data_IF_265890452502
#
_entry.id   IF_265890452502
#
_cell.length_a   1.000
_cell.length_b   1.000
_cell.length_c   1.000
_cell.angle_alpha   90.00
_cell.angle_beta   90.00
_cell.angle_gamma   90.00
#
_symmetry.space_group_name_H-M   'P 1'
#
loop_
_entity.id
_entity.type
_entity.pdbx_description
1 polymer ?
#
# COMPACT_ATOMS: atom_id res chain seq x y z
N UNK A 1 -20.48 -4.50 -16.92
CA UNK A 1 -21.68 -4.46 -16.84
C UNK A 1 -22.56 -3.83 -17.74
N UNK A 2 -23.49 -4.51 -18.31
CA UNK A 2 -24.36 -4.23 -19.15
C UNK A 2 -25.12 -2.79 -18.63
N UNK A 3 -24.68 -1.79 -19.33
CA UNK A 3 -26.05 -0.56 -18.75
C UNK A 3 -27.07 -0.70 -18.71
N UNK A 4 -28.15 -1.28 -17.97
CA UNK A 4 -29.51 -1.05 -18.38
C UNK A 4 -30.05 0.44 -18.37
N UNK A 5 -30.55 0.41 -19.08
CA UNK A 5 -31.18 1.72 -19.58
C UNK A 5 -33.09 1.49 -19.08
N UNK A 6 -33.33 2.67 -18.42
CA UNK A 6 -34.31 2.72 -17.85
C UNK A 6 -35.91 3.18 -18.65
N UNK A 7 -36.90 1.90 -18.62
CA UNK A 7 -37.73 1.71 -19.92
C UNK A 7 -38.35 2.75 -19.79
N UNK A 8 -38.59 3.85 -20.59
CA UNK A 8 -39.67 5.10 -21.49
C UNK A 8 -38.46 6.15 -21.52
N UNK A 9 -37.42 6.17 -21.32
CA UNK A 9 -36.55 7.38 -21.91
C UNK A 9 -36.16 6.57 -23.34
N UNK A 10 -37.17 7.67 -24.15
CA UNK A 10 -36.57 7.57 -25.66
C UNK A 10 -36.23 9.20 -26.38
N UNK A 11 -35.16 9.32 -27.44
CA UNK A 11 -34.85 10.31 -27.82
C UNK A 11 -33.34 10.46 -27.48
N UNK A 12 -32.78 11.83 -27.35
CA UNK A 12 -30.98 12.08 -27.27
C UNK A 12 -30.86 11.69 -26.04
N UNK A 13 -31.65 11.43 -25.18
CA UNK A 13 -31.40 11.75 -23.57
C UNK A 13 -31.41 10.48 -22.57
N UNK A 14 -30.73 9.62 -22.99
CA UNK A 14 -31.00 7.96 -22.54
C UNK A 14 -29.89 8.62 -21.51
N UNK A 15 -29.98 8.55 -20.63
CA UNK A 15 -29.43 8.19 -18.83
C UNK A 15 -29.35 6.68 -18.74
N UNK A 16 -28.17 6.26 -17.61
CA UNK A 16 -28.41 4.86 -16.83
C UNK A 16 -29.62 5.53 -15.39
N UNK A 17 -29.03 4.69 -14.50
CA UNK A 17 -30.00 4.69 -13.67
C UNK A 17 -29.13 5.31 -12.50
N UNK A 18 -27.46 5.37 -12.43
CA UNK A 18 -26.52 5.80 -11.68
C UNK A 18 -26.82 7.12 -12.23
N UNK A 19 -26.52 7.61 -13.42
CA UNK A 19 -26.40 8.81 -14.20
C UNK A 19 -28.15 9.73 -13.34
N UNK A 20 -29.07 9.14 -13.28
CA UNK A 20 -30.40 9.80 -12.78
C UNK A 20 -30.38 10.08 -11.13
N UNK A 21 -29.60 9.01 -10.62
CA UNK A 21 -29.15 8.99 -9.15
C UNK A 21 -28.48 9.87 -8.73
N UNK A 22 -27.14 9.92 -9.35
CA UNK A 22 -26.50 11.00 -9.39
C UNK A 22 -26.72 12.77 -9.51
N UNK A 23 -27.82 13.02 -10.50
CA UNK A 23 -28.35 13.89 -11.29
C UNK A 23 -29.27 14.72 -9.53
N UNK A 24 -30.24 13.46 -9.54
CA UNK A 24 -31.31 13.71 -8.33
C UNK A 24 -30.75 14.02 -6.67
N UNK A 25 -29.37 13.60 -6.46
CA UNK A 25 -28.74 13.53 -5.45
C UNK A 25 -27.88 14.94 -5.16
N UNK A 26 -27.22 15.38 -6.90
CA UNK A 26 -26.73 16.90 -6.62
C UNK A 26 -28.28 17.85 -6.63
N UNK A 27 -29.09 17.62 -7.10
CA UNK A 27 -31.00 18.47 -7.15
C UNK A 27 -30.61 18.61 -5.35
N UNK A 28 -30.54 17.35 -4.71
CA UNK A 28 -30.89 17.72 -3.32
C UNK A 28 -29.81 18.27 -2.64
N UNK A 29 -28.66 17.77 -2.98
CA UNK A 29 -28.31 18.46 -1.96
C UNK A 29 -27.34 20.31 -2.28
N UNK A 30 -27.50 20.12 -3.82
CA UNK A 30 -27.53 21.63 -3.86
C UNK A 30 -28.88 22.27 -3.96
N UNK A 31 -30.16 21.97 -3.33
CA UNK A 31 -31.35 22.21 -3.51
C UNK A 31 -31.62 23.20 -4.60
N UNK A 32 -31.41 22.69 -5.73
CA UNK A 32 -31.70 22.94 -7.05
C UNK A 32 -33.39 22.92 -7.40
N UNK A 33 -33.82 24.18 -8.44
CA UNK A 33 -35.15 23.95 -8.71
C UNK A 33 -35.07 22.95 -9.79
N UNK A 34 -36.19 22.30 -10.05
CA UNK A 34 -36.15 20.91 -11.79
C UNK A 34 -36.23 21.51 -12.61
N UNK A 35 -36.61 22.87 -12.56
CA UNK A 35 -36.27 23.76 -13.98
C UNK A 35 -34.63 24.13 -14.51
N UNK A 36 -34.05 24.40 -13.54
CA UNK A 36 -32.52 24.51 -13.46
C UNK A 36 -31.65 22.97 -13.76
N UNK A 37 -32.15 22.26 -13.24
CA UNK A 37 -31.75 20.32 -13.38
C UNK A 37 -32.09 20.70 -14.60
N UNK A 38 -33.13 20.55 -15.24
CA UNK A 38 -33.87 20.26 -16.51
C UNK A 38 -32.72 21.06 -17.76
N UNK A 39 -32.30 22.54 -17.45
CA UNK A 39 -32.05 22.95 -17.92
C UNK A 39 -30.23 22.76 -18.09
N UNK A 40 -29.51 22.36 -16.96
CA UNK A 40 -28.20 22.25 -16.81
C UNK A 40 -27.76 20.63 -17.47
N UNK A 41 -29.18 19.55 -17.42
CA UNK A 41 -28.91 18.33 -17.96
C UNK A 41 -29.20 17.90 -19.12
N UNK A 42 -29.70 19.13 -19.97
CA UNK A 42 -30.56 18.72 -21.34
C UNK A 42 -31.25 17.94 -21.10
N UNK A 43 -32.49 18.32 -20.04
CA UNK A 43 -33.78 16.95 -20.13
C UNK A 43 -35.01 17.61 -20.05
N UNK A 44 -36.57 17.13 -20.38
CA UNK A 44 -37.38 18.16 -19.76
C UNK A 44 -37.96 18.00 -18.41
N UNK A 45 -38.59 19.18 -18.44
CA UNK A 45 -39.21 19.13 -16.96
C UNK A 45 -39.74 18.24 -16.15
N UNK A 46 -40.37 17.76 -17.43
CA UNK A 46 -41.46 16.95 -17.26
C UNK A 46 -40.18 15.51 -16.62
N UNK A 47 -39.71 15.14 -17.16
CA UNK A 47 -38.69 14.20 -17.18
C UNK A 47 -38.02 14.25 -15.53
N UNK A 48 -37.37 15.17 -15.35
CA UNK A 48 -37.18 15.27 -13.74
C UNK A 48 -38.03 15.23 -12.92
N UNK A 49 -39.42 15.70 -13.04
CA UNK A 49 -40.73 15.56 -12.14
C UNK A 49 -41.06 14.16 -11.90
N UNK A 50 -40.80 13.31 -13.09
CA UNK A 50 -41.28 11.54 -13.12
C UNK A 50 -39.95 11.24 -12.27
N UNK A 51 -38.77 11.27 -12.76
CA UNK A 51 -37.56 10.84 -11.48
C UNK A 51 -37.85 11.12 -10.88
N UNK A 52 -37.56 12.35 -9.94
CA UNK A 52 -37.75 12.41 -8.53
C UNK A 52 -39.18 11.75 -7.66
N UNK A 53 -40.44 11.31 -8.56
CA UNK A 53 -41.40 10.82 -8.24
C UNK A 53 -40.97 9.44 -8.20
N UNK A 54 -40.62 9.16 -9.48
CA UNK A 54 -40.43 7.49 -9.06
C UNK A 54 -39.35 6.60 -8.17
N UNK A 55 -38.07 7.69 -7.83
CA UNK A 55 -36.84 7.58 -7.31
C UNK A 55 -36.22 8.05 -6.10
N UNK A 56 -37.26 9.05 -5.31
CA UNK A 56 -37.12 9.73 -4.47
C UNK A 56 -36.88 8.21 -3.19
N UNK A 57 -37.82 7.20 -2.82
CA UNK A 57 -37.13 6.11 -2.13
C UNK A 57 -35.87 5.26 -2.30
N UNK A 58 -35.73 5.93 -3.60
CA UNK A 58 -33.85 4.66 -3.85
C UNK A 58 -33.38 6.13 -3.78
N UNK A 59 -33.24 7.44 -3.51
CA UNK A 59 -32.58 8.41 -3.19
C UNK A 59 -31.66 8.42 -1.87
N UNK A 60 -32.67 7.98 -0.87
CA UNK A 60 -32.05 7.42 0.80
C UNK A 60 -30.70 6.22 0.84
N UNK A 61 -31.11 5.11 -0.19
CA UNK A 61 -30.15 4.03 -0.13
C UNK A 61 -29.26 4.21 -1.40
N UNK A 62 -29.40 5.19 -2.28
CA UNK A 62 -28.22 5.44 -3.10
C UNK A 62 -27.33 6.19 -2.65
N UNK A 63 -27.49 7.73 -1.64
CA UNK A 63 -26.84 8.15 -0.66
C UNK A 63 -26.40 7.31 0.25
N UNK A 64 -27.01 6.33 1.16
CA UNK A 64 -25.90 5.58 1.82
C UNK A 64 -25.16 5.21 0.73
N UNK A 65 -25.48 4.06 -0.01
CA UNK A 65 -24.24 3.49 -0.68
C UNK A 65 -22.96 4.44 -1.14
N UNK A 66 -23.54 5.34 -1.72
CA UNK A 66 -22.47 6.55 -2.31
C UNK A 66 -21.46 6.95 -0.83
N UNK A 67 -22.10 7.00 0.51
CA UNK A 67 -21.49 7.44 1.39
C UNK A 67 -21.03 6.21 2.06
N UNK A 68 -21.03 4.85 1.96
CA UNK A 68 -20.32 3.62 2.19
C UNK A 68 -19.17 3.86 1.31
N UNK A 69 -18.80 4.04 -0.16
CA UNK A 69 -18.22 4.09 -0.83
C UNK A 69 -16.86 4.90 -0.80
N UNK A 70 -17.91 6.34 -0.25
CA UNK A 70 -16.54 7.35 0.37
C UNK A 70 -15.87 6.81 0.96
N UNK A 71 -16.68 6.51 2.37
CA UNK A 71 -15.84 5.97 3.85
C UNK A 71 -14.85 4.81 3.13
N UNK A 72 -14.78 3.93 2.75
CA UNK A 72 -14.31 2.72 2.03
C UNK A 72 -13.02 3.45 1.00
N UNK A 73 -12.71 4.07 0.16
CA UNK A 73 -12.02 4.73 -0.39
C UNK A 73 -11.32 5.47 0.46
N UNK A 74 -11.53 6.29 1.90
CA UNK A 74 -11.00 6.68 2.78
C UNK A 74 -9.95 6.00 3.25
N UNK A 75 -10.59 5.00 4.20
CA UNK A 75 -10.11 3.96 4.76
C UNK A 75 -8.99 2.94 3.99
N UNK A 76 -9.27 3.21 2.67
CA UNK A 76 -7.99 2.30 1.82
C UNK A 76 -6.93 3.15 1.96
N UNK A 77 -7.04 4.65 1.56
CA UNK A 77 -5.98 5.66 1.35
C UNK A 77 -5.57 5.85 2.88
N UNK A 78 -6.15 5.72 4.17
CA UNK A 78 -5.68 5.75 5.56
C UNK A 78 -4.87 4.70 5.39
N UNK A 79 -5.24 3.63 5.44
CA UNK A 79 -4.47 2.08 5.25
C UNK A 79 -3.57 2.17 4.47
N UNK A 80 -3.43 2.50 2.98
CA UNK A 80 -1.92 2.73 2.68
C UNK A 80 -1.05 3.37 3.04
N UNK A 81 -1.52 4.78 3.59
CA UNK A 81 -0.62 5.40 4.56
C UNK A 81 -0.02 5.15 5.23
N UNK A 82 -0.76 4.16 6.80
CA UNK A 82 -0.34 3.62 7.66
C UNK A 82 0.86 2.44 7.35
N UNK A 83 -0.10 1.68 6.38
CA UNK A 83 1.22 0.57 6.20
C UNK A 83 2.51 1.39 5.67
N UNK A 84 2.51 2.45 4.32
CA UNK A 84 3.88 2.68 4.06
C UNK A 84 4.53 3.87 5.15
N UNK A 85 4.06 4.50 6.30
CA UNK A 85 4.76 4.84 7.02
C UNK A 85 5.62 3.94 8.43
N UNK A 86 4.53 2.61 8.71
CA UNK A 86 5.16 1.18 9.03
C UNK A 86 6.32 0.83 8.12
N UNK A 87 6.13 0.71 6.84
CA UNK A 87 7.40 0.08 6.40
C UNK A 87 8.13 0.63 6.42
N UNK A 88 8.41 2.71 6.37
CA UNK A 88 9.65 3.33 6.72
C UNK A 88 10.35 3.31 7.91
N UNK A 89 9.01 2.67 9.19
CA UNK A 89 9.56 2.54 10.40
C UNK A 89 10.64 1.33 10.06
N UNK A 90 9.97 0.10 10.09
CA UNK A 90 10.97 -1.17 9.56
C UNK A 90 11.98 -0.88 8.97
N UNK A 91 12.40 -0.44 8.35
CA UNK A 91 13.59 0.17 7.17
C UNK A 91 14.20 0.76 7.91
N UNK A 92 14.11 1.77 8.89
CA UNK A 92 14.79 2.52 9.76
C UNK A 92 14.99 2.44 10.57
N UNK A 93 14.84 0.94 11.34
CA UNK A 93 15.15 0.37 12.59
C UNK A 93 16.60 -0.89 11.96
N UNK A 94 15.63 -1.79 10.75
CA UNK A 94 16.99 -2.33 9.74
C UNK A 94 18.01 -1.53 9.57
N UNK A 95 17.77 -0.20 9.43
CA UNK A 95 19.20 -0.02 8.76
C UNK A 95 20.12 0.37 10.11
N UNK A 96 20.01 0.82 11.56
CA UNK A 96 20.17 1.43 12.62
C UNK A 96 21.10 -0.44 12.87
N UNK A 97 20.23 -1.11 12.78
CA UNK A 97 20.46 -2.70 13.32
C UNK A 97 22.12 -3.53 12.28
N UNK A 98 22.04 -2.89 10.71
CA UNK A 98 23.05 -2.93 9.79
C UNK A 98 24.20 -2.14 9.97
N UNK A 99 23.94 -0.96 10.35
CA UNK A 99 24.88 -0.10 11.20
C UNK A 99 25.81 -0.27 12.02
N UNK A 100 24.79 -0.81 13.04
CA UNK A 100 25.45 -1.27 14.56
C UNK A 100 26.51 -2.45 14.64
N UNK A 101 25.96 -3.74 13.35
CA UNK A 101 26.90 -4.50 12.81
C UNK A 101 28.17 -3.99 12.07
N UNK A 102 28.24 -3.40 11.80
CA UNK A 102 29.26 -2.69 10.58
C UNK A 102 29.18 -3.20 9.49
N UNK A 103 27.85 -4.18 8.88
CA UNK A 103 27.32 -4.12 7.67
C UNK A 103 27.46 -3.04 6.62
N UNK A 104 27.89 -3.26 5.30
CA UNK A 104 27.33 -2.19 4.21
C UNK A 104 26.20 -3.16 4.19
N UNK A 105 25.25 -2.28 2.86
CA UNK A 105 24.63 -2.50 2.22
C UNK A 105 25.01 -3.88 1.28
N UNK A 106 25.29 -4.38 0.72
CA UNK A 106 25.98 -5.04 -0.08
C UNK A 106 26.31 -6.64 0.56
N UNK A 107 26.62 -6.34 1.49
CA UNK A 107 26.92 -7.48 2.57
C UNK A 107 25.69 -8.10 3.13
N UNK A 108 25.18 -7.23 3.95
CA UNK A 108 23.93 -8.14 4.27
C UNK A 108 22.83 -8.66 2.89
N UNK A 109 22.90 -7.68 2.11
CA UNK A 109 21.90 -8.61 0.51
C UNK A 109 22.47 -9.35 0.22
N UNK A 110 23.94 -10.05 0.15
CA UNK A 110 24.43 -10.76 -0.33
C UNK A 110 24.02 -12.20 1.07
N UNK A 111 24.41 -11.89 2.10
CA UNK A 111 23.54 -12.76 3.47
C UNK A 111 22.26 -13.25 3.49
N UNK A 112 21.43 -12.33 2.84
CA UNK A 112 20.02 -12.16 3.13
C UNK A 112 19.89 -13.09 1.58
N UNK A 113 20.60 -13.08 0.58
CA UNK A 113 20.49 -13.63 -0.87
C UNK A 113 19.70 -12.69 -1.43
N UNK A 114 19.55 -11.63 -1.52
CA UNK A 114 18.89 -10.42 -2.19
C UNK A 114 20.07 -9.60 -3.04
N UNK A 115 19.13 -8.88 -4.12
CA UNK A 115 20.30 -7.93 -4.40
C UNK A 115 20.06 -6.57 -3.82
N UNK A 116 21.03 -5.79 -3.58
CA UNK A 116 21.18 -4.41 -2.99
C UNK A 116 20.37 -3.64 -3.61
N UNK A 117 20.14 -3.81 -4.73
CA UNK A 117 18.58 -2.79 -4.95
C UNK A 117 17.32 -3.04 -3.89
N UNK A 118 16.83 -4.42 -3.84
CA UNK A 118 16.12 -5.18 -2.84
C UNK A 118 15.98 -4.52 -2.08
N UNK A 119 17.43 -4.63 -1.08
CA UNK A 119 17.87 -4.32 -0.08
C UNK A 119 18.06 -3.17 0.61
N UNK A 120 18.17 -2.29 -0.58
CA UNK A 120 18.06 -0.63 -0.52
C UNK A 120 16.70 0.04 -0.52
N UNK A 121 15.36 -0.52 -1.41
CA UNK A 121 13.95 -0.23 -1.07
C UNK A 121 13.59 -0.47 0.18
N UNK A 122 14.28 -1.66 1.05
CA UNK A 122 13.49 -1.94 2.61
C UNK A 122 13.50 -0.79 3.53
N UNK A 123 14.98 -0.49 3.48
CA UNK A 123 15.80 0.38 4.29
C UNK A 123 14.99 1.36 4.37
N UNK A 124 14.67 2.04 2.92
CA UNK A 124 13.87 3.50 2.69
C UNK A 124 12.40 2.83 2.74
N UNK A 125 11.46 2.07 3.02
CA UNK A 125 10.13 1.58 3.45
C UNK A 125 9.55 1.53 1.79
N UNK A 126 10.02 1.42 0.96
CA UNK A 126 9.75 1.02 -0.16
C UNK A 126 9.18 -0.07 -0.90
N UNK A 127 9.69 -1.52 -0.06
CA UNK A 127 9.49 -2.92 -0.28
C UNK A 127 9.15 -3.04 1.42
N UNK A 128 8.09 -3.54 1.28
CA UNK A 128 7.56 -4.66 2.53
C UNK A 128 9.06 -5.77 2.99
N UNK A 129 8.83 -5.92 4.59
CA UNK A 129 9.88 -6.77 5.01
C UNK A 129 9.21 -8.36 4.98
N UNK A 130 9.10 -9.20 3.89
CA UNK A 130 8.81 -10.21 3.84
C UNK A 130 9.01 -11.15 4.72
N UNK A 131 8.43 -11.97 5.12
CA UNK A 131 8.31 -13.41 6.12
C UNK A 131 9.88 -14.16 6.03
N UNK A 132 10.20 -14.13 4.44
CA UNK A 132 11.20 -14.90 4.32
C UNK A 132 12.37 -14.65 4.56
N UNK A 133 12.66 -12.58 4.15
CA UNK A 133 14.00 -11.96 4.80
C UNK A 133 13.80 -11.74 6.45
N UNK A 134 12.56 -11.67 7.18
CA UNK A 134 12.11 -11.70 8.07
C UNK A 134 13.34 -12.99 8.87
N UNK A 135 12.86 -13.89 8.35
CA UNK A 135 13.35 -15.37 8.97
C UNK A 135 15.15 -15.08 8.73
N UNK A 136 15.38 -14.69 7.79
CA UNK A 136 16.91 -14.87 7.23
C UNK A 136 17.39 -13.94 8.14
N UNK A 137 16.86 -12.77 8.14
CA UNK A 137 17.71 -11.72 9.81
C UNK A 137 17.56 -12.76 11.22
N UNK A 138 16.46 -13.00 11.52
CA UNK A 138 17.02 -13.60 12.75
C UNK A 138 17.65 -14.84 12.41
N UNK A 139 17.81 -16.01 11.59
CA UNK A 139 18.39 -16.86 11.66
C UNK A 139 20.28 -16.62 11.39
N UNK A 140 20.59 -15.52 10.95
CA UNK A 140 22.04 -15.33 10.41
C UNK A 140 22.25 -14.27 11.55
N UNK A 141 21.43 -13.16 11.39
CA UNK A 141 22.00 -12.43 12.92
C UNK A 141 21.47 -12.05 14.06
N UNK A 142 20.50 -12.96 14.32
CA UNK A 142 19.73 -13.22 15.39
C UNK A 142 18.74 -11.90 16.03
N UNK A 143 18.66 -11.02 15.26
CA UNK A 143 17.82 -10.01 15.06
C UNK A 143 16.36 -10.23 15.50
N UNK A 144 15.83 -9.71 15.90
CA UNK A 144 14.16 -9.96 16.69
C UNK A 144 12.92 -9.36 15.89
N UNK A 145 12.60 -10.38 15.40
CA UNK A 145 11.30 -9.72 14.82
C UNK A 145 10.54 -8.83 14.91
N UNK A 146 10.58 -9.51 16.66
CA UNK A 146 9.19 -8.22 17.33
C UNK A 146 9.77 -6.78 16.78
N UNK A 147 10.88 -6.42 17.58
CA UNK A 147 11.86 -5.40 17.61
C UNK A 147 11.47 -4.84 16.38
N UNK A 148 11.93 -5.70 14.91
CA UNK A 148 11.84 -5.20 13.91
C UNK A 148 10.33 -4.62 13.18
N UNK A 149 9.60 -5.40 13.62
CA UNK A 149 7.88 -5.09 13.14
C UNK A 149 7.47 -3.84 13.97
N UNK A 150 7.60 -3.93 14.90
CA UNK A 150 7.19 -2.88 16.48
C UNK A 150 7.73 -1.78 16.94
N UNK A 151 9.45 -1.94 16.99
CA UNK A 151 10.04 -1.12 17.71
C UNK A 151 10.33 -1.63 19.11
N UNK A 152 9.56 -2.97 20.07
CA UNK A 152 9.48 -3.19 20.89
C UNK A 152 10.28 -4.12 21.23
N UNK A 153 10.74 -4.61 22.69
CA UNK A 153 11.44 -5.51 23.15
C UNK A 153 12.81 -5.05 22.53
N UNK A 154 13.91 -6.25 22.87
CA UNK A 154 15.19 -6.36 22.48
C UNK A 154 15.22 -6.33 21.32
N UNK A 155 16.76 -6.05 20.74
CA UNK A 155 16.89 -5.36 19.20
C UNK A 155 17.45 -7.44 18.80
N UNK A 156 18.05 -7.82 19.82
CA UNK A 156 18.44 -9.30 19.28
C UNK A 156 17.83 -10.36 19.94
N UNK A 157 17.53 -11.23 19.57
CA UNK A 157 17.06 -12.50 20.57
C UNK A 157 18.50 -13.45 21.14
N UNK A 158 19.26 -13.78 20.68
CA UNK A 158 20.70 -14.13 21.01
C UNK A 158 21.85 -13.17 21.80
N UNK A 159 21.85 -13.18 22.78
CA UNK A 159 22.95 -12.53 23.73
C UNK A 159 23.86 -12.97 23.75
N UNK A 160 24.27 -14.59 23.13
CA UNK A 160 25.71 -15.31 23.40
C UNK A 160 26.56 -14.58 22.87
N UNK A 161 27.23 -13.84 23.67
CA UNK A 161 28.77 -13.90 23.07
C UNK A 161 29.32 -14.69 22.11
N UNK A 162 29.19 -15.76 21.91
CA UNK A 162 29.99 -16.51 20.77
C UNK A 162 29.18 -16.69 19.48
N UNK A 163 28.37 -16.34 19.53
CA UNK A 163 27.08 -16.42 18.24
C UNK A 163 28.10 -15.23 17.23
N UNK A 164 28.26 -14.07 17.87
CA UNK A 164 28.51 -12.95 17.42
C UNK A 164 30.69 -13.02 17.02
N UNK A 165 31.10 -14.03 17.34
CA UNK A 165 32.28 -14.49 17.43
C UNK A 165 32.08 -15.09 16.47
N UNK A 166 31.63 -16.38 16.14
CA UNK A 166 30.98 -17.16 15.06
C UNK A 166 30.50 -16.20 13.61
N UNK A 167 29.83 -15.77 14.26
CA UNK A 167 29.96 -14.70 12.74
C UNK A 167 31.11 -13.64 12.23
N UNK A 168 31.47 -12.96 13.05
CA UNK A 168 32.76 -12.01 12.96
C UNK A 168 33.74 -13.36 12.32
N UNK A 169 34.16 -14.60 12.78
CA UNK A 169 35.43 -15.06 12.02
C UNK A 169 34.70 -16.00 10.89
N UNK A 170 33.65 -16.55 10.18
CA UNK A 170 33.02 -16.38 9.02
C UNK A 170 32.81 -15.32 8.24
N UNK A 171 33.32 -14.00 9.10
CA UNK A 171 33.22 -12.67 7.50
C UNK A 171 34.80 -12.29 7.89
N UNK A 172 35.62 -12.89 8.56
CA UNK A 172 36.93 -12.96 8.20
C UNK A 172 37.48 -13.84 6.58
N UNK A 173 36.99 -14.86 7.42
CA UNK A 173 37.02 -15.82 6.22
C UNK A 173 36.64 -15.74 4.41
N UNK A 174 35.37 -15.35 4.86
CA UNK A 174 34.66 -14.82 3.36
C UNK A 174 35.42 -13.44 2.49
N UNK A 175 36.26 -12.76 3.50
CA UNK A 175 36.82 -11.29 2.90
C UNK A 175 38.07 -11.52 2.35
N UNK A 176 38.41 -12.77 3.15
CA UNK A 176 39.63 -13.04 2.51
C UNK A 176 39.95 -14.21 1.30
N UNK A 177 38.50 -15.18 1.30
CA UNK A 177 38.24 -15.65 0.10
C UNK A 177 37.54 -14.61 -1.48
N UNK A 178 37.24 -13.76 -1.24
CA UNK A 178 36.87 -12.59 -2.30
C UNK A 178 38.09 -12.26 -3.01
N UNK A 179 39.58 -11.18 -1.92
CA UNK A 179 40.13 -11.16 -2.27
C UNK A 179 41.27 -12.30 -3.36
N UNK A 180 41.38 -13.30 -2.90
CA UNK A 180 42.19 -14.53 -3.43
C UNK A 180 41.36 -14.64 -4.93
N UNK A 181 40.41 -14.06 -5.02
CA UNK A 181 39.82 -14.28 -6.88
C UNK A 181 39.82 -13.38 -7.03
N UNK A 182 39.98 -12.16 -6.93
CA UNK A 182 40.46 -10.75 -7.76
C UNK A 182 42.20 -11.21 -8.64
N UNK A 183 42.33 -11.65 -7.70
CA UNK A 183 44.25 -11.99 -7.75
C UNK A 183 44.55 -13.16 -8.88
N UNK A 184 43.75 -13.71 -9.33
CA UNK A 184 44.05 -14.82 -9.54
C UNK A 184 43.48 -14.77 -10.72
N UNK A 185 42.20 -13.50 -11.28
CA UNK A 185 41.37 -13.41 -12.27
C UNK A 185 42.18 -12.34 -13.07
N UNK A 186 43.29 -12.35 -12.89
CA UNK A 186 43.97 -10.84 -13.33
C UNK A 186 45.07 -11.65 -13.84
N UNK A 187 45.45 -12.84 -13.84
CA UNK A 187 46.39 -13.82 -14.28
C UNK A 187 46.47 -14.44 -15.32
N UNK A 188 45.49 -14.31 -16.33
CA UNK A 188 45.21 -15.03 -17.47
C UNK A 188 44.47 -13.90 -18.52
#
# INVERSE_FOLDING_TARGET
>A
MKTLFVKGNRGKNKRSYDQIMDILLTQLEENLPSKVVASRYDVTLQTVYKWRKIYAKHLENYKKMKEAEIKNANKEDKDLKEEKIHNAACGKRLRLLRTSLNLSQDRIAKILGITVAVYMRIERGYTVLNSYIITKLYKFLGINPIYLITGEGDCFLIKDTDLFEKINTEQKKYSNRNNTKEDEEDLL
#
